data_IF_594452006613
#
_entry.id   IF_594452006613
#
_cell.length_a   1.000
_cell.length_b   1.000
_cell.length_c   1.000
_cell.angle_alpha   90.00
_cell.angle_beta   90.00
_cell.angle_gamma   90.00
#
_symmetry.space_group_name_H-M   'P 1'
#
loop_
_entity.id
_entity.type
_entity.pdbx_description
1 polymer ?
#
# COMPACT_ATOMS: atom_id res chain seq x y z
N UNK A 1 15.03 0.31 10.35
CA UNK A 1 15.25 1.27 10.14
C UNK A 1 14.68 2.34 10.75
N UNK A 2 13.11 1.76 11.33
CA UNK A 2 12.35 3.03 11.91
C UNK A 2 12.78 3.17 13.54
N UNK A 3 13.15 2.08 13.84
CA UNK A 3 13.17 2.29 15.54
C UNK A 3 15.21 3.03 15.77
N UNK A 4 15.46 3.40 14.69
CA UNK A 4 17.01 3.98 14.97
C UNK A 4 16.26 5.34 14.51
N UNK A 5 15.67 5.24 13.81
CA UNK A 5 15.22 7.10 13.30
C UNK A 5 14.50 7.51 14.34
N UNK A 6 13.68 6.98 15.23
CA UNK A 6 12.94 7.31 16.10
C UNK A 6 13.71 7.57 17.23
N UNK A 7 14.71 6.58 18.15
CA UNK A 7 15.56 7.07 18.74
C UNK A 7 16.26 8.01 18.53
N UNK A 8 16.64 8.48 17.18
CA UNK A 8 17.43 9.81 17.07
C UNK A 8 16.57 10.88 17.42
N UNK A 9 15.67 10.72 18.03
CA UNK A 9 14.20 12.62 17.97
C UNK A 9 14.50 12.34 19.35
N UNK A 10 14.59 11.44 20.50
CA UNK A 10 14.37 11.31 21.84
C UNK A 10 16.08 11.63 21.97
N UNK A 11 16.81 10.72 21.84
CA UNK A 11 18.31 10.41 22.04
C UNK A 11 19.31 11.41 21.13
N UNK A 12 19.21 12.53 20.56
CA UNK A 12 20.22 13.02 19.68
C UNK A 12 21.57 12.55 19.69
N UNK A 13 22.08 11.73 18.24
CA UNK A 13 23.73 11.01 18.51
C UNK A 13 24.11 12.42 18.09
N UNK A 14 25.60 12.82 18.49
CA UNK A 14 26.17 14.15 18.78
C UNK A 14 26.49 14.76 17.16
N UNK A 15 26.47 13.60 15.98
CA UNK A 15 26.65 14.43 14.77
C UNK A 15 25.68 14.22 13.74
N UNK A 16 24.61 13.83 14.14
CA UNK A 16 23.15 13.73 13.49
C UNK A 16 22.59 14.73 13.67
N UNK A 17 22.05 14.99 12.37
CA UNK A 17 20.98 16.05 11.88
C UNK A 17 18.94 15.57 13.00
N UNK A 18 18.91 16.17 13.78
CA UNK A 18 17.74 15.73 14.92
C UNK A 18 16.71 15.98 14.07
N UNK A 19 15.64 14.93 13.48
CA UNK A 19 14.09 15.43 13.39
C UNK A 19 13.66 15.39 13.84
N UNK A 20 12.81 16.88 13.55
CA UNK A 20 12.17 17.49 14.55
C UNK A 20 10.23 17.46 14.02
N UNK A 21 10.02 16.34 15.14
CA UNK A 21 8.33 15.99 14.83
C UNK A 21 7.59 17.48 14.90
N UNK A 22 6.90 17.60 14.21
CA UNK A 22 6.02 18.38 14.78
C UNK A 22 4.67 17.72 15.69
N UNK A 23 4.47 16.55 15.99
CA UNK A 23 3.47 15.48 16.49
C UNK A 23 4.43 14.64 16.13
N UNK A 24 3.56 13.10 17.01
CA UNK A 24 3.91 11.85 16.99
C UNK A 24 3.89 11.33 15.74
N UNK A 25 4.30 10.47 15.73
CA UNK A 25 4.13 9.28 14.44
C UNK A 25 3.05 8.19 15.02
N UNK A 26 2.61 8.16 13.67
CA UNK A 26 0.94 7.01 13.99
C UNK A 26 1.12 5.49 14.65
N UNK A 27 2.46 5.04 13.62
CA UNK A 27 2.69 3.79 14.91
C UNK A 27 4.20 3.38 14.02
N UNK A 28 4.85 2.68 14.52
CA UNK A 28 6.05 1.87 14.33
C UNK A 28 6.09 0.08 13.85
N UNK A 29 5.99 -0.06 12.49
CA UNK A 29 6.12 -1.56 12.27
C UNK A 29 7.57 -2.00 12.46
N UNK A 30 7.60 -2.60 13.20
CA UNK A 30 8.84 -3.22 14.21
C UNK A 30 8.92 -4.72 13.68
N UNK A 31 8.98 -4.83 12.42
CA UNK A 31 9.39 -6.74 11.93
C UNK A 31 10.79 -6.89 12.19
N UNK A 32 11.00 -8.26 12.55
CA UNK A 32 11.61 -8.70 13.00
C UNK A 32 13.12 -8.02 13.65
N UNK A 33 13.05 -6.53 14.52
CA UNK A 33 13.49 -5.95 14.57
C UNK A 33 15.06 -6.37 15.09
N UNK A 34 16.63 -6.03 14.33
CA UNK A 34 17.79 -5.93 14.96
C UNK A 34 17.64 -5.24 15.83
N UNK A 35 18.07 -5.88 17.01
CA UNK A 35 17.76 -5.19 18.87
C UNK A 35 19.15 -5.58 19.51
N UNK A 36 19.54 -6.53 19.22
CA UNK A 36 20.98 -7.22 19.83
C UNK A 36 22.18 -7.87 18.95
N UNK A 37 23.15 -7.93 19.52
CA UNK A 37 24.39 -8.59 18.75
C UNK A 37 24.49 -9.57 19.66
N UNK A 38 24.08 -10.13 20.99
CA UNK A 38 24.29 -11.32 21.52
C UNK A 38 23.99 -12.35 21.25
N UNK A 39 24.90 -13.34 21.70
CA UNK A 39 24.51 -14.86 21.42
C UNK A 39 24.19 -15.53 22.94
N UNK A 40 23.17 -14.65 23.65
CA UNK A 40 23.53 -15.65 24.81
C UNK A 40 21.80 -15.99 25.26
N UNK A 41 21.24 -15.36 24.39
CA UNK A 41 19.39 -16.06 24.82
C UNK A 41 19.28 -17.20 24.40
N UNK A 42 18.28 -17.84 24.90
CA UNK A 42 17.54 -19.04 24.53
C UNK A 42 16.96 -19.12 23.21
N UNK A 43 16.48 -17.98 22.93
CA UNK A 43 15.95 -18.12 21.39
C UNK A 43 16.88 -18.30 20.49
N UNK A 44 18.30 -17.87 20.42
CA UNK A 44 19.49 -17.55 19.87
C UNK A 44 20.46 -19.08 19.92
N UNK A 45 20.11 -20.20 21.08
CA UNK A 45 20.79 -21.00 21.24
C UNK A 45 19.67 -22.19 20.39
N UNK A 46 18.22 -21.97 20.71
CA UNK A 46 17.32 -22.95 20.15
C UNK A 46 17.27 -23.09 18.55
N UNK A 47 17.82 -21.96 17.82
CA UNK A 47 17.17 -21.56 16.73
C UNK A 47 17.98 -21.35 15.63
N UNK A 48 19.66 -22.14 15.92
CA UNK A 48 20.67 -21.45 15.53
C UNK A 48 21.06 -22.13 13.95
N UNK A 49 19.76 -23.27 13.71
CA UNK A 49 19.46 -24.33 12.44
C UNK A 49 18.14 -24.03 12.05
N UNK A 50 17.25 -23.16 12.59
CA UNK A 50 15.81 -23.00 12.03
C UNK A 50 15.73 -21.28 11.50
N UNK A 51 16.46 -19.97 11.76
CA UNK A 51 16.54 -18.72 11.11
C UNK A 51 17.37 -19.01 9.96
N UNK A 52 16.91 -17.95 9.04
CA UNK A 52 17.49 -17.39 7.82
C UNK A 52 18.91 -16.89 7.84
N UNK A 53 18.75 -16.43 9.35
CA UNK A 53 19.75 -15.67 9.66
C UNK A 53 21.08 -16.59 10.36
N UNK A 54 21.86 -16.94 9.73
CA UNK A 54 22.47 -18.03 10.69
C UNK A 54 23.73 -17.36 11.75
N UNK A 55 23.73 -18.30 12.66
CA UNK A 55 25.06 -17.99 13.56
C UNK A 55 26.10 -17.03 12.99
N UNK A 56 27.19 -17.99 11.99
CA UNK A 56 28.34 -17.11 11.72
C UNK A 56 27.37 -16.32 10.43
N UNK A 57 26.64 -15.96 9.79
CA UNK A 57 25.94 -15.06 9.15
C UNK A 57 25.76 -13.73 10.03
N UNK A 58 25.07 -13.87 11.19
CA UNK A 58 24.79 -12.91 12.03
C UNK A 58 26.79 -12.32 12.91
N UNK A 59 27.49 -12.71 12.47
CA UNK A 59 28.78 -12.76 13.23
C UNK A 59 29.29 -12.11 12.14
N UNK A 60 29.51 -12.07 10.81
CA UNK A 60 30.12 -11.23 9.93
C UNK A 60 29.26 -10.32 9.72
N UNK A 61 28.09 -10.26 9.10
CA UNK A 61 27.44 -9.00 9.43
C UNK A 61 27.20 -8.14 10.59
N UNK A 62 27.50 -8.38 11.78
CA UNK A 62 27.52 -7.57 12.94
C UNK A 62 29.11 -6.56 12.87
N UNK A 63 30.28 -7.62 12.45
CA UNK A 63 31.93 -6.77 11.99
C UNK A 63 31.81 -5.68 11.16
N UNK A 64 30.73 -5.86 9.97
CA UNK A 64 30.61 -4.89 9.33
C UNK A 64 30.08 -3.91 9.56
N UNK A 65 28.32 -4.07 10.32
CA UNK A 65 27.52 -3.01 10.61
C UNK A 65 27.85 -2.08 11.57
N UNK A 66 28.78 -2.55 13.10
CA UNK A 66 28.82 -1.88 14.18
C UNK A 66 30.38 -2.41 14.74
N UNK A 67 31.56 -1.78 15.17
CA UNK A 67 32.78 -2.36 15.59
C UNK A 67 32.29 -2.63 16.65
N UNK A 68 32.60 -3.73 17.90
CA UNK A 68 32.93 -3.79 18.78
C UNK A 68 32.58 -2.79 20.22
N UNK A 69 33.91 -1.87 19.70
CA UNK A 69 33.94 -1.02 20.50
C UNK A 69 32.93 0.37 20.65
N UNK A 70 31.93 0.19 19.21
CA UNK A 70 31.22 1.12 19.22
C UNK A 70 30.02 0.88 19.37
N UNK A 71 29.78 -0.59 20.35
CA UNK A 71 28.36 -1.32 20.27
C UNK A 71 28.01 -0.39 21.28
N UNK A 72 26.48 0.04 21.48
CA UNK A 72 26.27 1.07 22.47
C UNK A 72 25.10 0.46 22.55
N UNK A 73 23.69 1.31 23.58
CA UNK A 73 22.44 1.37 23.34
C UNK A 73 21.59 1.92 21.72
N UNK A 74 22.56 2.30 20.75
CA UNK A 74 22.05 2.89 19.58
C UNK A 74 22.56 2.12 18.38
N UNK A 75 23.12 0.98 18.69
CA UNK A 75 23.65 0.08 17.93
C UNK A 75 22.56 -1.23 18.19
N UNK A 76 22.61 -1.66 19.72
CA UNK A 76 21.70 -2.60 20.20
C UNK A 76 20.99 -1.82 21.03
N UNK A 77 19.89 -1.35 20.85
CA UNK A 77 18.49 -0.60 21.60
C UNK A 77 18.28 -1.91 22.59
N UNK A 78 18.30 -3.15 22.51
CA UNK A 78 18.21 -4.32 23.68
C UNK A 78 18.96 -3.89 24.97
N UNK A 79 20.17 -3.28 24.73
CA UNK A 79 21.11 -3.33 26.30
C UNK A 79 20.09 -1.37 27.07
N UNK A 80 19.30 -1.20 26.61
CA UNK A 80 18.92 -0.05 27.12
C UNK A 80 17.84 -0.21 28.47
N UNK A 81 17.98 0.39 28.89
CA UNK A 81 17.02 0.62 30.39
C UNK A 81 15.59 1.32 30.26
N UNK A 82 14.20 0.53 30.73
CA UNK A 82 13.07 1.09 30.58
C UNK A 82 13.03 2.56 30.31
N UNK A 83 13.22 3.45 30.78
CA UNK A 83 13.31 5.05 31.05
C UNK A 83 13.84 5.31 29.41
N UNK A 84 14.37 4.48 28.79
CA UNK A 84 15.22 5.03 27.80
C UNK A 84 14.17 5.12 26.29
N UNK A 85 12.71 4.18 26.35
CA UNK A 85 12.11 4.41 25.86
C UNK A 85 10.66 5.51 25.97
N UNK A 86 11.20 6.51 27.11
CA UNK A 86 10.03 7.29 27.86
C UNK A 86 9.16 8.70 26.78
N UNK A 87 8.37 8.76 26.56
CA UNK A 87 7.93 9.62 25.86
C UNK A 87 8.12 9.41 24.29
N UNK A 88 8.44 7.88 23.69
CA UNK A 88 8.78 7.86 22.38
C UNK A 88 7.36 8.13 21.60
N UNK A 89 8.28 8.48 20.58
CA UNK A 89 7.12 9.85 19.33
C UNK A 89 6.16 8.50 18.35
N UNK A 90 5.68 7.71 18.78
CA UNK A 90 4.63 6.57 18.30
C UNK A 90 3.38 6.32 18.77
N UNK A 91 2.49 6.50 18.22
CA UNK A 91 0.94 6.07 19.01
C UNK A 91 0.65 4.85 19.30
N UNK A 92 1.54 3.99 17.88
CA UNK A 92 1.42 3.05 18.04
C UNK A 92 2.15 1.83 17.82
N UNK A 93 2.95 0.91 18.10
CA UNK A 93 3.90 0.57 17.85
C UNK A 93 3.47 -1.16 17.73
N UNK A 94 3.94 -1.89 16.74
CA UNK A 94 3.48 -3.34 16.10
C UNK A 94 5.07 -3.74 16.01
N UNK A 95 4.96 -4.93 17.45
CA UNK A 95 6.53 -5.32 17.68
C UNK A 95 6.52 -7.12 16.98
N UNK A 96 7.10 -7.50 16.28
CA UNK A 96 6.44 -8.51 15.15
C UNK A 96 8.28 -9.52 15.37
N UNK A 97 8.18 -10.94 16.57
CA UNK A 97 9.11 -12.16 16.22
C UNK A 97 8.66 -13.08 15.53
N UNK A 98 9.64 -14.02 14.99
CA UNK A 98 9.13 -15.05 14.78
C UNK A 98 9.63 -16.34 15.24
N UNK A 99 8.73 -16.85 16.07
CA UNK A 99 9.25 -18.17 16.83
C UNK A 99 10.49 -19.02 16.31
N UNK A 100 11.17 -18.96 15.90
CA UNK A 100 12.32 -19.39 14.87
C UNK A 100 13.09 -18.59 14.43
N UNK A 101 13.23 -17.37 15.08
CA UNK A 101 14.05 -16.29 14.91
C UNK A 101 15.32 -16.31 15.53
N UNK A 102 16.49 -15.92 16.03
CA UNK A 102 18.07 -16.13 16.85
C UNK A 102 17.38 -15.06 17.63
N UNK A 103 16.71 -13.60 17.24
CA UNK A 103 16.47 -12.59 18.19
C UNK A 103 15.51 -12.59 18.78
N UNK A 104 14.35 -13.53 19.03
CA UNK A 104 13.30 -13.53 19.00
C UNK A 104 13.28 -12.87 20.81
N UNK A 105 13.70 -13.79 21.68
CA UNK A 105 14.38 -12.82 23.40
C UNK A 105 14.18 -11.56 22.99
N UNK A 106 15.26 -11.21 22.53
CA UNK A 106 15.72 -9.84 22.60
C UNK A 106 14.49 -8.90 21.67
N UNK A 107 13.92 -9.19 20.90
CA UNK A 107 13.14 -8.54 20.27
C UNK A 107 11.48 -8.34 21.30
N UNK A 108 11.50 -9.64 21.87
CA UNK A 108 10.68 -9.08 22.95
C UNK A 108 10.26 -8.82 24.15
N UNK A 109 11.69 -8.94 24.58
CA UNK A 109 12.31 -7.98 25.76
C UNK A 109 12.34 -6.71 25.50
N UNK A 110 12.76 -6.34 24.43
CA UNK A 110 12.31 -4.51 23.82
C UNK A 110 11.15 -4.28 23.77
N UNK A 111 9.87 -5.07 23.29
CA UNK A 111 8.88 -4.44 23.42
C UNK A 111 8.10 -4.75 24.45
N UNK A 112 8.49 -5.33 25.72
CA UNK A 112 8.51 -5.31 26.89
C UNK A 112 9.12 -3.92 27.44
N UNK A 113 10.41 -3.87 27.36
CA UNK A 113 10.89 -2.42 27.80
C UNK A 113 10.59 -1.21 27.58
N UNK A 114 9.46 -1.59 26.40
CA UNK A 114 8.77 -0.28 25.60
C UNK A 114 7.33 -0.49 25.99
N UNK A 115 6.75 -1.26 26.55
CA UNK A 115 5.53 -1.33 27.35
C UNK A 115 5.77 -0.65 28.50
N UNK A 116 6.62 -1.00 29.63
CA UNK A 116 6.57 -0.53 30.73
C UNK A 116 6.89 0.96 30.54
N UNK A 117 7.73 1.49 29.74
CA UNK A 117 7.95 2.80 29.76
C UNK A 117 6.55 3.57 29.30
N UNK A 118 5.80 2.59 29.00
CA UNK A 118 4.19 3.98 28.65
C UNK A 118 4.06 3.63 27.43
N UNK A 119 4.73 3.16 25.86
CA UNK A 119 4.18 3.15 24.77
C UNK A 119 3.54 1.78 24.75
N UNK A 120 2.37 2.29 23.88
CA UNK A 120 1.32 1.29 23.24
C UNK A 120 2.30 0.33 22.27
N UNK A 121 2.07 -0.60 23.02
CA UNK A 121 2.90 -1.76 21.93
C UNK A 121 2.14 -2.87 22.15
N UNK A 122 2.37 -3.57 20.81
CA UNK A 122 1.45 -4.99 20.06
C UNK A 122 2.52 -5.79 20.45
N UNK A 123 3.00 -6.72 20.70
CA UNK A 123 4.08 -7.45 20.55
C UNK A 123 3.27 -9.24 20.49
N UNK A 124 3.84 -9.59 18.97
CA UNK A 124 3.56 -10.89 18.63
C UNK A 124 4.38 -11.32 18.13
N UNK A 125 4.38 -12.78 18.46
CA UNK A 125 5.47 -13.93 17.96
C UNK A 125 4.15 -14.72 17.25
N UNK A 126 5.13 -14.95 16.18
CA UNK A 126 4.47 -15.45 15.13
C UNK A 126 4.98 -16.97 15.04
N UNK A 127 4.25 -17.88 15.09
CA UNK A 127 4.15 -19.12 15.25
C UNK A 127 5.51 -20.10 14.10
N UNK A 128 6.24 -20.52 13.96
CA UNK A 128 7.18 -21.45 12.82
C UNK A 128 7.57 -20.23 12.01
N UNK A 129 7.56 -18.64 11.96
CA UNK A 129 7.92 -18.00 11.16
C UNK A 129 9.74 -17.75 11.54
N UNK A 130 10.64 -17.23 10.35
CA UNK A 130 11.63 -17.00 10.20
C UNK A 130 12.21 -15.07 10.69
N UNK A 131 13.34 -14.64 10.30
CA UNK A 131 13.63 -13.57 10.39
C UNK A 131 12.83 -13.08 8.92
N UNK A 132 12.34 -11.35 8.87
CA UNK A 132 11.33 -11.23 7.93
C UNK A 132 10.92 -11.95 7.14
N UNK A 133 9.82 -13.04 7.79
CA UNK A 133 9.47 -14.13 6.50
C UNK A 133 8.38 -13.76 5.63
N UNK A 134 7.99 -12.38 5.88
CA UNK A 134 6.54 -11.57 5.80
C UNK A 134 6.78 -11.28 4.09
N UNK A 135 8.61 -10.86 4.12
CA UNK A 135 9.04 -10.20 2.88
C UNK A 135 9.61 -11.90 2.10
N UNK A 136 10.04 -12.81 2.71
CA UNK A 136 10.53 -13.88 2.16
C UNK A 136 9.23 -14.62 1.12
N UNK A 137 7.91 -14.73 1.32
CA UNK A 137 6.67 -15.07 1.25
C UNK A 137 6.16 -14.51 0.26
N UNK A 138 6.32 -13.00 0.54
CA UNK A 138 5.99 -12.24 -0.77
C UNK A 138 7.04 -12.03 -2.53
N UNK A 139 8.16 -12.70 -1.84
CA UNK A 139 9.26 -12.53 -2.93
C UNK A 139 8.86 -14.37 -3.76
N UNK A 140 9.06 -14.97 -3.08
CA UNK A 140 8.72 -16.63 -3.13
C UNK A 140 7.20 -16.83 -4.08
N UNK A 141 6.18 -15.73 -3.97
CA UNK A 141 4.83 -15.99 -3.85
C UNK A 141 4.40 -16.92 -3.44
N UNK A 142 4.97 -17.26 -2.22
CA UNK A 142 4.05 -17.89 -1.12
C UNK A 142 2.42 -17.69 -0.77
N UNK A 143 1.98 -18.60 -0.06
CA UNK A 143 0.65 -18.12 0.68
C UNK A 143 1.48 -16.79 1.95
N UNK A 144 0.73 -16.02 2.20
CA UNK A 144 1.12 -14.86 3.20
C UNK A 144 0.59 -15.89 4.55
N UNK A 145 1.99 -15.88 5.33
CA UNK A 145 1.93 -16.43 6.61
C UNK A 145 1.35 -15.88 7.63
N UNK A 146 1.47 -15.84 8.84
CA UNK A 146 1.28 -14.91 10.15
C UNK A 146 1.74 -13.63 9.93
N UNK A 147 2.52 -13.39 10.45
CA UNK A 147 3.82 -12.18 9.96
C UNK A 147 3.20 -11.02 9.12
N UNK A 148 2.81 -11.62 8.23
CA UNK A 148 2.25 -10.86 6.96
C UNK A 148 0.78 -10.53 7.30
N UNK A 149 -0.03 -11.78 7.70
CA UNK A 149 -1.69 -11.03 8.20
C UNK A 149 -1.64 -10.03 9.20
N UNK A 150 -0.86 -10.16 10.55
CA UNK A 150 -0.68 -9.42 11.90
C UNK A 150 -0.31 -8.33 10.96
N UNK A 151 0.84 -8.05 10.04
CA UNK A 151 1.40 -6.43 9.96
C UNK A 151 -0.08 -5.73 9.45
N UNK A 152 -0.38 -7.02 8.55
CA UNK A 152 -1.69 -6.22 7.71
C UNK A 152 -3.20 -5.95 8.54
N UNK A 153 -3.56 -6.35 9.17
CA UNK A 153 -4.39 -6.25 10.71
C UNK A 153 -3.95 -5.15 11.37
N UNK A 154 -2.78 -4.90 11.79
CA UNK A 154 -2.19 -3.32 12.45
C UNK A 154 -2.22 -2.37 11.57
N UNK A 155 -1.48 -2.69 10.33
CA UNK A 155 -2.00 -1.70 9.24
C UNK A 155 -3.48 -1.18 9.15
N UNK A 156 -4.57 -2.11 9.02
CA UNK A 156 -5.67 -1.97 8.90
C UNK A 156 -6.33 -0.68 10.08
N UNK A 157 -5.72 -1.04 11.18
CA UNK A 157 -6.37 -0.61 12.58
C UNK A 157 -6.13 0.91 12.27
N UNK A 158 -4.71 0.81 11.79
CA UNK A 158 -4.55 2.05 11.44
C UNK A 158 -4.56 2.98 10.50
N UNK A 159 -4.92 2.57 9.32
CA UNK A 159 -5.31 3.28 8.33
C UNK A 159 -7.00 3.32 7.97
N UNK A 160 -7.95 3.78 8.04
CA UNK A 160 -8.91 4.16 8.08
C UNK A 160 -9.64 5.07 6.59
N UNK A 161 -9.95 4.39 5.51
CA UNK A 161 -10.10 5.28 4.49
C UNK A 161 -11.11 4.31 3.16
N UNK A 162 -11.84 5.19 2.24
CA UNK A 162 -12.97 4.80 1.52
C UNK A 162 -11.69 4.69 -0.02
N UNK A 163 -12.41 3.70 -0.61
CA UNK A 163 -11.69 3.32 -1.66
C UNK A 163 -13.09 3.55 -2.37
N UNK A 164 -12.47 3.80 -4.12
CA UNK A 164 -12.94 3.13 -5.40
C UNK A 164 -12.08 3.23 -6.63
N UNK A 165 -12.80 1.60 -7.11
CA UNK A 165 -11.95 1.20 -8.01
C UNK A 165 -12.86 1.13 -9.32
N UNK A 166 -12.56 1.59 -10.59
CA UNK A 166 -12.71 0.89 -11.97
C UNK A 166 -12.60 0.03 -12.31
N UNK A 167 -13.02 -0.88 -13.22
CA UNK A 167 -12.71 -2.10 -13.86
C UNK A 167 -12.06 -2.70 -13.08
N UNK A 168 -13.16 -3.14 -11.45
CA UNK A 168 -12.86 -3.80 -10.56
C UNK A 168 -13.20 -5.24 -11.09
N UNK A 169 -13.85 -5.96 -12.29
CA UNK A 169 -13.91 -6.99 -12.52
C UNK A 169 -12.75 -8.34 -12.50
N UNK A 170 -11.91 -7.79 -13.15
CA UNK A 170 -10.59 -8.75 -13.66
C UNK A 170 -9.17 -7.64 -13.70
N UNK A 171 -8.21 -8.66 -13.84
CA UNK A 171 -6.85 -7.91 -13.60
C UNK A 171 -6.35 -7.24 -12.78
N UNK A 172 -5.93 -6.22 -13.38
CA UNK A 172 -5.08 -4.91 -12.06
C UNK A 172 -6.12 -4.64 -11.49
N UNK A 173 -7.77 -4.46 -11.98
CA UNK A 173 -8.34 -3.46 -11.17
C UNK A 173 -9.12 -4.40 -9.89
N UNK A 174 -9.47 -5.96 -10.38
CA UNK A 174 -9.31 -7.22 -9.00
C UNK A 174 -8.26 -6.89 -8.41
N UNK A 175 -7.21 -7.30 -8.62
CA UNK A 175 -6.32 -7.77 -7.71
C UNK A 175 -5.99 -6.41 -6.96
N UNK A 176 -6.00 -5.00 -7.36
CA UNK A 176 -5.97 -3.92 -6.34
C UNK A 176 -7.28 -3.78 -5.72
N UNK A 177 -8.30 -4.34 -6.03
CA UNK A 177 -9.94 -4.14 -5.08
C UNK A 177 -9.47 -5.25 -4.01
N UNK A 178 -8.74 -6.53 -4.18
CA UNK A 178 -8.29 -7.69 -3.56
C UNK A 178 -7.16 -7.00 -2.05
N UNK A 179 -6.35 -5.93 -2.50
CA UNK A 179 -5.14 -5.36 -2.07
C UNK A 179 -5.30 -4.47 -0.80
N UNK A 180 -6.35 -3.61 -1.27
CA UNK A 180 -7.00 -2.59 -0.75
C UNK A 180 -8.20 -3.34 0.71
N UNK A 181 -8.72 -4.09 -0.03
CA UNK A 181 -9.44 -5.21 1.35
C UNK A 181 -8.61 -5.69 2.56
N UNK A 182 -7.23 -5.95 1.63
CA UNK A 182 -6.07 -6.80 3.13
C UNK A 182 -5.87 -5.40 3.37
N UNK A 183 -5.10 -4.27 2.84
CA UNK A 183 -4.83 -3.67 3.50
C UNK A 183 -6.11 -2.31 4.74
N UNK A 184 -7.18 -3.63 4.82
CA UNK A 184 -8.41 -2.37 5.74
C UNK A 184 -8.71 -1.16 5.16
N UNK A 185 -8.88 -1.10 4.10
CA UNK A 185 -10.16 0.16 3.68
C UNK A 185 -11.57 0.10 4.55
N UNK A 186 -11.92 0.67 5.21
CA UNK A 186 -13.48 0.72 6.12
C UNK A 186 -14.39 0.73 5.13
N UNK A 187 -14.10 1.28 4.08
CA UNK A 187 -15.61 1.30 2.95
C UNK A 187 -14.95 0.90 1.62
N UNK A 188 -15.77 0.54 0.50
CA UNK A 188 -15.40 0.10 -1.01
C UNK A 188 -16.29 0.34 -2.20
N UNK A 189 -15.78 1.46 -2.90
CA UNK A 189 -17.06 1.79 -4.55
C UNK A 189 -15.93 0.48 -5.41
N UNK A 190 -16.83 -0.55 -5.73
CA UNK A 190 -16.47 -1.08 -7.36
C UNK A 190 -17.24 -0.81 -8.10
N UNK A 191 -16.81 -1.11 -9.45
CA UNK A 191 -17.88 -0.73 -10.73
C UNK A 191 -16.94 -1.34 -12.11
N UNK A 192 -18.08 -1.75 -12.72
CA UNK A 192 -16.75 -2.81 -13.48
C UNK A 192 -18.29 -3.07 -14.96
N UNK A 193 -18.16 -2.91 -15.93
CA UNK A 193 -19.24 -3.27 -16.95
C UNK A 193 -19.77 -4.98 -17.09
N UNK A 194 -19.15 -5.65 -16.44
CA UNK A 194 -19.09 -7.23 -16.60
C UNK A 194 -19.64 -7.25 -15.08
N UNK A 195 -21.27 -7.83 -15.07
CA UNK A 195 -21.77 -8.10 -13.91
C UNK A 195 -21.23 -9.38 -13.03
N UNK A 196 -21.15 -9.81 -13.98
CA UNK A 196 -20.49 -11.84 -13.51
C UNK A 196 -19.20 -11.50 -12.97
N UNK A 197 -18.11 -11.08 -13.63
CA UNK A 197 -16.80 -10.90 -13.09
C UNK A 197 -16.84 -9.64 -11.90
N UNK A 198 -17.49 -8.53 -11.82
CA UNK A 198 -17.39 -7.93 -10.80
C UNK A 198 -18.17 -8.80 -9.63
N UNK A 199 -19.49 -9.12 -9.63
CA UNK A 199 -20.09 -10.30 -8.65
C UNK A 199 -18.73 -11.30 -7.79
N UNK A 200 -17.85 -12.06 -8.64
CA UNK A 200 -16.81 -12.73 -8.33
C UNK A 200 -15.59 -11.70 -7.53
N UNK A 201 -15.42 -10.84 -7.90
CA UNK A 201 -14.39 -9.72 -7.04
C UNK A 201 -15.39 -9.65 -5.82
N UNK A 202 -16.64 -9.13 -5.52
CA UNK A 202 -17.26 -9.18 -4.51
C UNK A 202 -17.17 -10.13 -3.20
N UNK A 203 -17.17 -11.74 -3.73
CA UNK A 203 -17.07 -12.20 -3.36
C UNK A 203 -15.54 -12.77 -3.06
N UNK A 204 -14.82 -12.54 -3.20
CA UNK A 204 -13.28 -12.51 -3.00
C UNK A 204 -13.14 -11.81 -1.88
N UNK A 205 -13.41 -10.50 -2.53
CA UNK A 205 -13.25 -9.76 -1.08
C UNK A 205 -13.79 -9.45 0.05
N UNK A 206 -15.08 -10.43 0.10
CA UNK A 206 -15.82 -10.77 1.61
C UNK A 206 -15.17 -11.88 1.73
N UNK A 207 -14.49 -13.18 1.39
CA UNK A 207 -13.72 -13.85 1.92
C UNK A 207 -12.75 -13.37 2.45
N UNK A 208 -11.82 -12.36 2.08
CA UNK A 208 -10.58 -11.61 3.08
C UNK A 208 -11.10 -10.81 4.01
N UNK A 209 -12.78 -10.17 3.77
CA UNK A 209 -13.18 -8.92 5.09
C UNK A 209 -14.59 -9.55 5.17
N UNK A 210 -15.07 -9.96 5.41
CA UNK A 210 -16.95 -10.58 5.67
C UNK A 210 -17.53 -9.42 6.10
N UNK A 211 -17.23 -8.26 6.66
CA UNK A 211 -17.79 -7.50 7.53
C UNK A 211 -17.92 -6.18 6.53
N UNK A 212 -16.91 -5.76 5.54
CA UNK A 212 -16.62 -4.96 4.75
C UNK A 212 -17.60 -4.41 3.61
N UNK A 213 -18.17 -3.06 4.84
CA UNK A 213 -18.77 -2.57 3.53
C UNK A 213 -18.52 -2.20 1.72
N UNK A 214 -18.96 -3.20 1.33
CA UNK A 214 -19.34 -2.99 -0.34
C UNK A 214 -20.54 -1.97 -0.82
N UNK A 215 -19.82 -1.28 -1.89
CA UNK A 215 -21.00 -0.98 -2.73
C UNK A 215 -20.51 -1.42 -4.54
N UNK A 216 -21.10 -2.36 -4.85
CA UNK A 216 -20.59 -2.69 -6.38
C UNK A 216 -21.35 -2.46 -7.53
N UNK A 217 -21.45 -1.67 -8.21
CA UNK A 217 -22.25 -1.27 -9.18
C UNK A 217 -21.60 -1.61 -10.73
N UNK A 218 -22.68 -1.95 -11.38
CA UNK A 218 -22.36 -2.55 -13.07
C UNK A 218 -22.91 -1.28 -13.71
N UNK A 219 -21.54 -0.64 -14.09
CA UNK A 219 -21.89 0.77 -14.71
C UNK A 219 -20.89 0.78 -16.05
N UNK A 220 -20.92 1.42 -17.09
CA UNK A 220 -20.31 2.08 -18.25
C UNK A 220 -19.96 3.69 -17.98
N UNK A 221 -18.92 3.59 -17.54
CA UNK A 221 -17.83 4.71 -16.97
C UNK A 221 -17.82 5.33 -18.08
N UNK A 222 -18.12 5.15 -19.32
CA UNK A 222 -17.71 6.41 -20.55
C UNK A 222 -19.06 7.42 -20.64
N UNK A 223 -20.59 7.09 -20.27
CA UNK A 223 -21.48 8.03 -19.65
C UNK A 223 -20.76 9.28 -19.23
N UNK A 224 -21.64 10.05 -19.29
CA UNK A 224 -20.89 11.68 -18.85
C UNK A 224 -21.57 11.53 -16.96
N UNK A 225 -22.59 10.86 -17.07
CA UNK A 225 -23.21 11.05 -15.28
C UNK A 225 -22.64 9.79 -14.23
N UNK A 226 -22.57 9.10 -14.78
CA UNK A 226 -22.11 7.99 -14.35
C UNK A 226 -20.77 8.05 -13.04
N UNK A 227 -19.55 8.54 -13.11
CA UNK A 227 -18.86 8.71 -12.49
C UNK A 227 -19.14 9.77 -11.50
N UNK A 228 -20.23 10.85 -11.58
CA UNK A 228 -20.57 11.65 -10.76
C UNK A 228 -21.73 11.23 -9.60
N UNK A 229 -22.55 10.12 -10.56
CA UNK A 229 -23.05 9.39 -9.25
C UNK A 229 -22.54 8.32 -8.45
N UNK A 230 -21.64 7.48 -8.96
CA UNK A 230 -21.08 6.78 -8.22
C UNK A 230 -20.33 7.59 -7.26
N UNK A 231 -19.80 8.52 -7.68
CA UNK A 231 -19.16 8.97 -6.17
C UNK A 231 -19.84 9.51 -5.39
N UNK A 232 -21.19 10.49 -6.14
CA UNK A 232 -22.02 10.77 -4.98
C UNK A 232 -22.34 9.37 -4.03
N UNK A 233 -23.03 8.44 -4.68
CA UNK A 233 -23.20 7.15 -3.76
C UNK A 233 -22.34 6.74 -2.78
N UNK A 234 -20.94 6.69 -3.28
CA UNK A 234 -19.63 6.44 -2.50
C UNK A 234 -19.68 7.25 -1.05
N UNK A 235 -19.82 8.43 -1.26
CA UNK A 235 -19.78 10.08 -0.14
C UNK A 235 -20.89 9.39 0.81
N UNK A 236 -22.02 9.32 -0.12
CA UNK A 236 -23.62 9.41 0.62
C UNK A 236 -23.84 8.06 1.65
N UNK A 237 -23.07 6.82 1.36
CA UNK A 237 -22.99 5.74 1.80
C UNK A 237 -21.65 6.22 2.80
N UNK A 238 -20.85 6.01 3.08
CA UNK A 238 -19.02 6.32 3.47
C UNK A 238 -18.72 7.84 4.31
N UNK A 239 -19.44 8.98 3.57
CA UNK A 239 -19.10 10.17 3.87
C UNK A 239 -17.76 10.59 3.59
N UNK A 240 -17.49 9.51 2.84
CA UNK A 240 -15.91 10.43 2.28
C UNK A 240 -15.51 9.34 0.67
N UNK A 241 -14.72 9.90 0.01
CA UNK A 241 -13.53 9.26 -0.70
C UNK A 241 -11.97 9.29 -0.49
N UNK A 242 -11.38 8.74 -0.31
CA UNK A 242 -10.26 9.18 -0.01
C UNK A 242 -9.08 7.98 -1.12
N UNK A 243 -9.13 7.34 -1.15
CA UNK A 243 -8.62 6.54 -2.96
C UNK A 243 -9.11 6.41 -4.08
N UNK A 244 -8.71 6.93 -5.01
CA UNK A 244 -9.34 6.23 -6.49
C UNK A 244 -8.65 5.79 -7.19
N UNK A 245 -8.66 4.67 -7.91
CA UNK A 245 -8.02 4.02 -9.06
C UNK A 245 -9.10 4.07 -10.41
N UNK A 246 -8.42 4.47 -11.16
CA UNK A 246 -8.77 4.60 -12.87
C UNK A 246 -8.37 3.47 -13.59
N UNK A 247 -8.98 2.57 -13.27
CA UNK A 247 -8.20 0.98 -13.90
C UNK A 247 -8.73 0.88 -15.28
N UNK A 248 -9.75 0.61 -15.09
CA UNK A 248 -10.47 0.35 -16.65
C UNK A 248 -9.99 0.79 -17.88
N UNK A 249 -10.22 -0.28 -18.87
CA UNK A 249 -9.57 0.04 -19.86
C UNK A 249 -9.61 -1.48 -21.37
N UNK A 250 -9.81 -0.73 -22.53
CA UNK A 250 -9.17 -1.55 -23.69
C UNK A 250 -8.11 -1.36 -23.96
N UNK A 251 -7.74 -2.52 -25.22
CA UNK A 251 -6.79 -2.01 -26.01
C UNK A 251 -7.28 -1.30 -27.73
N UNK A 252 -8.52 -2.26 -27.47
CA UNK A 252 -9.41 -1.77 -28.98
C UNK A 252 -8.91 -2.87 -30.22
N UNK A 253 -9.27 -2.18 -31.44
CA UNK A 253 -9.03 -2.52 -32.84
C UNK A 253 -7.38 -2.54 -32.96
N UNK A 254 -6.78 -3.51 -33.07
CA UNK A 254 -5.21 -3.20 -33.79
C UNK A 254 -5.05 -2.81 -35.28
N UNK A 255 -4.30 -2.39 -35.78
CA UNK A 255 -3.97 -2.43 -37.21
C UNK A 255 -3.59 -0.93 -37.79
N UNK A 256 -2.90 -0.84 -39.17
CA UNK A 256 -2.80 0.25 -39.85
C UNK A 256 -3.45 1.30 -39.07
N UNK A 257 -3.23 2.44 -39.19
CA UNK A 257 -4.15 3.65 -39.16
C UNK A 257 -5.12 4.03 -40.12
N UNK A 258 -4.73 3.81 -41.59
CA UNK A 258 -5.03 3.91 -42.72
C UNK A 258 -6.31 2.78 -42.41
N UNK A 259 -6.64 1.90 -41.70
CA UNK A 259 -7.13 0.78 -42.13
C UNK A 259 -8.15 0.59 -40.56
N UNK A 260 -7.85 1.62 -40.14
CA UNK A 260 -8.83 1.98 -38.10
C UNK A 260 -10.08 2.65 -38.69
N UNK A 261 -11.34 2.07 -38.19
CA UNK A 261 -12.60 3.09 -38.68
C UNK A 261 -12.46 4.03 -37.72
N UNK A 262 -13.05 5.30 -38.22
CA UNK A 262 -12.99 6.27 -36.83
C UNK A 262 -13.77 5.62 -35.57
N UNK A 263 -14.86 4.93 -35.78
CA UNK A 263 -15.56 4.46 -34.19
C UNK A 263 -14.28 3.67 -33.64
N UNK A 264 -13.75 3.07 -33.96
CA UNK A 264 -12.36 1.89 -33.36
C UNK A 264 -11.53 3.16 -33.00
N UNK A 265 -11.37 4.22 -33.26
CA UNK A 265 -10.78 5.06 -32.28
C UNK A 265 -11.57 5.80 -31.31
N UNK A 266 -13.01 6.50 -31.63
CA UNK A 266 -13.85 6.45 -31.10
C UNK A 266 -14.22 5.87 -29.45
N UNK A 267 -13.98 4.69 -29.70
CA UNK A 267 -14.40 3.66 -28.38
C UNK A 267 -13.08 3.81 -27.82
N UNK A 268 -11.97 3.53 -28.15
CA UNK A 268 -10.91 3.65 -27.15
C UNK A 268 -10.75 4.83 -26.49
N UNK A 269 -10.68 6.19 -27.07
CA UNK A 269 -10.50 7.19 -26.62
C UNK A 269 -11.78 7.57 -26.00
N UNK A 270 -12.72 6.71 -25.78
CA UNK A 270 -14.40 7.29 -24.81
C UNK A 270 -13.84 6.41 -23.50
N UNK A 271 -12.98 5.08 -23.76
CA UNK A 271 -12.84 4.68 -22.59
C UNK A 271 -11.48 4.82 -21.89
N UNK A 272 -10.73 5.30 -22.67
CA UNK A 272 -9.05 4.65 -21.70
C UNK A 272 -8.44 6.31 -21.70
N UNK A 273 -9.52 7.58 -22.43
CA UNK A 273 -9.16 8.83 -22.22
C UNK A 273 -10.39 9.31 -21.20
N UNK A 274 -11.34 9.87 -22.07
CA UNK A 274 -12.47 10.57 -21.47
C UNK A 274 -13.03 9.80 -20.24
N UNK A 275 -13.31 8.70 -20.34
CA UNK A 275 -13.44 8.02 -18.81
C UNK A 275 -12.80 8.10 -17.74
N UNK A 276 -11.48 7.84 -17.92
CA UNK A 276 -10.38 8.58 -16.92
C UNK A 276 -11.08 10.17 -16.43
N UNK A 277 -10.70 11.08 -17.59
CA UNK A 277 -11.05 12.39 -17.24
C UNK A 277 -12.68 12.51 -16.09
N UNK A 278 -13.74 12.06 -16.70
CA UNK A 278 -14.98 11.94 -16.21
C UNK A 278 -14.90 11.49 -14.77
N UNK A 279 -13.89 10.37 -14.28
CA UNK A 279 -13.76 9.70 -13.01
C UNK A 279 -13.61 10.98 -12.00
N UNK A 280 -11.47 11.01 -12.30
CA UNK A 280 -10.66 11.94 -12.15
C UNK A 280 -11.68 12.99 -11.62
N UNK A 281 -12.46 14.32 -12.51
CA UNK A 281 -13.17 14.99 -12.22
C UNK A 281 -14.12 14.80 -11.51
N UNK A 282 -15.31 13.60 -11.16
CA UNK A 282 -16.03 13.55 -10.01
C UNK A 282 -15.20 13.31 -8.58
N UNK A 283 -14.05 12.80 -8.67
CA UNK A 283 -13.18 12.22 -7.46
C UNK A 283 -12.60 13.72 -7.08
N UNK A 284 -12.26 14.23 -7.68
CA UNK A 284 -11.95 15.51 -7.14
C UNK A 284 -12.23 16.47 -6.85
N UNK A 285 -13.52 16.75 -7.42
CA UNK A 285 -15.11 17.11 -6.71
C UNK A 285 -15.75 17.31 -5.58
N UNK A 286 -15.40 15.78 -5.02
CA UNK A 286 -15.84 15.08 -3.77
C UNK A 286 -14.69 15.03 -3.30
N UNK A 287 -13.48 15.13 -3.01
CA UNK A 287 -12.44 15.77 -2.61
C UNK A 287 -12.12 17.14 -2.20
N UNK A 288 -12.33 18.05 -2.75
CA UNK A 288 -11.99 19.50 -2.72
C UNK A 288 -13.58 19.48 -1.47
N UNK A 289 -14.55 18.76 -1.43
CA UNK A 289 -15.37 18.75 -0.43
C UNK A 289 -15.26 18.62 1.14
N UNK A 290 -14.18 17.45 1.02
CA UNK A 290 -14.05 16.73 2.14
C UNK A 290 -12.89 17.75 3.06
N UNK A 291 -12.92 17.30 4.24
CA UNK A 291 -11.72 17.77 4.66
C UNK A 291 -10.41 17.26 4.91
N UNK A 292 -9.59 17.80 4.97
CA UNK A 292 -8.11 17.08 4.83
C UNK A 292 -7.96 16.03 5.96
N UNK A 293 -7.55 14.46 5.29
CA UNK A 293 -8.08 13.40 6.79
C UNK A 293 -7.11 13.00 7.27
N UNK A 294 -7.48 12.68 8.32
CA UNK A 294 -5.65 12.57 9.23
C UNK A 294 -5.16 11.61 8.76
N UNK A 295 -3.52 11.64 8.37
CA UNK A 295 -2.82 10.22 8.62
C UNK A 295 -3.36 9.54 9.83
N UNK A 296 -2.70 8.29 9.64
CA UNK A 296 -2.58 7.72 10.91
C UNK A 296 -2.04 8.17 12.27
N UNK A 297 -1.73 8.99 12.25
CA UNK A 297 -0.92 9.90 13.14
C UNK A 297 -1.50 11.21 14.09
N UNK A 298 -3.09 11.54 13.36
CA UNK A 298 -3.91 12.44 13.34
C UNK A 298 -3.04 13.55 12.89
N UNK A 299 -1.85 13.47 12.10
CA UNK A 299 -0.77 14.36 10.94
C UNK A 299 -2.43 15.16 10.26
N UNK A 300 -2.30 16.28 9.79
CA UNK A 300 -3.16 17.04 8.27
C UNK A 300 -2.33 15.74 7.54
N UNK A 301 -3.19 15.46 6.57
CA UNK A 301 -2.95 14.45 5.88
C UNK A 301 -3.55 14.98 4.38
N UNK A 302 -3.80 13.83 3.41
CA UNK A 302 -4.62 14.70 2.24
C UNK A 302 -5.69 14.43 2.32
N UNK A 303 -7.13 15.06 1.22
CA UNK A 303 -7.81 14.90 1.03
C UNK A 303 -8.83 13.79 0.26
N UNK A 304 -7.55 13.70 -0.35
CA UNK A 304 -7.75 12.47 -0.96
C UNK A 304 -6.21 11.75 -1.75
N UNK A 305 -6.26 10.79 -2.83
CA UNK A 305 -5.14 10.31 -3.73
C UNK A 305 -5.80 9.53 -4.85
N UNK A 306 -5.24 9.86 -6.11
CA UNK A 306 -5.89 9.47 -7.23
C UNK A 306 -5.13 8.46 -8.11
N UNK A 307 -5.15 7.58 -8.61
CA UNK A 307 -4.37 6.65 -9.65
C UNK A 307 -4.74 6.17 -10.66
N UNK A 308 -4.20 6.87 -11.81
CA UNK A 308 -4.78 6.66 -13.08
C UNK A 308 -3.93 5.51 -13.89
N UNK A 309 -4.53 3.86 -14.11
CA UNK A 309 -3.76 3.66 -14.89
C UNK A 309 -3.36 3.75 -16.31
N UNK A 310 -2.27 4.17 -16.93
CA UNK A 310 -1.75 4.47 -17.66
C UNK A 310 -1.18 3.37 -18.54
N UNK A 311 0.25 3.28 -18.96
CA UNK A 311 0.93 2.13 -19.95
C UNK A 311 2.08 2.21 -20.19
N UNK A 312 2.87 1.64 -20.18
CA UNK A 312 4.11 1.81 -21.01
C UNK A 312 3.88 2.70 -22.21
N UNK A 313 2.78 2.63 -23.24
CA UNK A 313 2.70 2.84 -24.06
C UNK A 313 1.91 4.24 -23.89
N UNK A 314 2.21 4.63 -22.68
CA UNK A 314 2.06 6.49 -22.32
C UNK A 314 3.02 7.59 -22.31
N UNK A 315 3.85 6.77 -22.72
CA UNK A 315 5.25 6.76 -22.72
C UNK A 315 5.85 6.74 -24.29
N UNK A 316 5.92 5.79 -24.60
CA UNK A 316 6.57 4.92 -26.05
C UNK A 316 5.14 4.92 -27.09
N UNK A 317 6.01 4.88 -27.92
CA UNK A 317 4.58 4.42 -29.57
C UNK A 317 5.02 2.62 -29.53
N UNK A 318 3.92 2.54 -29.55
CA UNK A 318 3.84 0.78 -30.33
C UNK A 318 2.64 0.87 -31.35
N UNK A 319 3.25 -0.48 -32.48
CA UNK A 319 3.32 -0.39 -33.78
C UNK A 319 1.27 -0.68 -33.52
N UNK A 320 0.58 -0.40 -34.57
CA UNK A 320 -0.99 -0.91 -34.82
C UNK A 320 -1.72 -0.54 -33.63
N UNK A 321 -1.36 0.08 -32.20
CA UNK A 321 -2.18 0.43 -31.27
C UNK A 321 -2.34 2.12 -31.12
N UNK A 322 -2.31 2.56 -32.26
CA UNK A 322 -2.30 4.22 -32.33
C UNK A 322 -3.70 4.71 -31.45
N UNK A 323 -4.92 4.41 -31.43
CA UNK A 323 -5.59 4.47 -30.57
C UNK A 323 -5.65 4.64 -29.30
N UNK A 324 -4.95 3.51 -28.80
CA UNK A 324 -4.63 3.19 -27.33
C UNK A 324 -3.07 3.60 -27.23
N UNK A 325 -2.36 3.65 -28.00
CA UNK A 325 -1.56 4.80 -27.30
C UNK A 325 -1.67 6.21 -26.75
N UNK A 326 -2.02 6.91 -28.59
CA UNK A 326 -3.27 8.32 -28.04
C UNK A 326 -3.91 8.87 -26.40
N UNK A 327 -4.22 7.37 -26.20
CA UNK A 327 -5.53 7.64 -25.23
C UNK A 327 -4.63 7.68 -23.80
N UNK A 328 -3.34 6.65 -23.79
CA UNK A 328 -2.47 6.45 -22.49
C UNK A 328 -1.50 7.57 -22.21
N UNK A 329 -1.65 8.54 -23.56
CA UNK A 329 -0.60 9.90 -23.21
C UNK A 329 -1.38 10.59 -22.66
N UNK A 330 -2.60 11.19 -23.43
CA UNK A 330 -3.62 11.48 -22.63
C UNK A 330 -3.82 11.71 -21.09
N UNK A 331 -3.99 9.87 -20.72
CA UNK A 331 -3.78 9.93 -19.17
C UNK A 331 -2.96 10.91 -18.50
N UNK A 332 -1.33 10.42 -19.22
CA UNK A 332 -0.43 10.91 -18.89
C UNK A 332 -0.66 12.76 -18.26
N UNK A 333 -1.05 13.27 -19.23
CA UNK A 333 -1.04 14.46 -19.63
C UNK A 333 -1.87 15.07 -18.62
N UNK A 334 -2.96 14.46 -18.64
CA UNK A 334 -4.60 14.89 -17.14
C UNK A 334 -3.27 14.28 -16.13
N UNK A 335 -2.77 13.68 -15.74
CA UNK A 335 -2.39 13.07 -14.37
C UNK A 335 -1.66 14.08 -13.94
N UNK A 336 -0.58 14.43 -15.07
CA UNK A 336 0.88 15.68 -14.56
C UNK A 336 0.06 17.03 -14.76
N UNK A 337 -1.04 17.47 -15.05
CA UNK A 337 -1.74 18.46 -15.37
C UNK A 337 -2.26 18.40 -13.82
N UNK A 338 -3.35 17.30 -13.28
CA UNK A 338 -3.81 18.02 -12.15
C UNK A 338 -3.11 17.30 -10.94
N UNK A 339 -2.32 16.54 -11.22
CA UNK A 339 -1.29 16.29 -9.81
C UNK A 339 -0.52 17.67 -9.22
N UNK A 340 -0.49 18.76 -10.12
CA UNK A 340 0.14 20.34 -9.61
C UNK A 340 -0.63 20.39 -9.80
N UNK A 341 -1.86 21.03 -10.02
CA UNK A 341 -3.01 21.55 -9.83
C UNK A 341 -3.88 21.64 -8.50
N UNK A 342 -4.00 20.58 -7.96
CA UNK A 342 -4.65 20.52 -6.47
C UNK A 342 -3.55 19.88 -5.51
N UNK A 343 -2.20 19.76 -6.00
CA UNK A 343 -1.39 19.41 -4.65
C UNK A 343 -1.33 20.73 -3.54
N UNK A 344 -1.30 21.91 -3.73
CA UNK A 344 -1.83 23.05 -2.83
C UNK A 344 -3.00 23.09 -1.88
N UNK A 345 -4.45 21.89 -2.40
CA UNK A 345 -5.66 21.97 -2.03
C UNK A 345 -5.53 20.44 -1.09
N UNK A 346 -4.39 19.74 -1.28
CA UNK A 346 -3.98 18.30 -0.52
C UNK A 346 -4.53 17.04 -1.61
N UNK A 347 -4.92 16.99 -2.41
CA UNK A 347 -5.23 15.94 -3.09
C UNK A 347 -3.39 15.68 -4.24
N UNK A 348 -3.90 14.27 -4.01
CA UNK A 348 -2.57 13.47 -4.58
C UNK A 348 -3.13 12.64 -5.85
N UNK A 349 -2.37 13.27 -7.36
CA UNK A 349 -2.89 12.23 -8.52
C UNK A 349 -1.26 11.73 -9.04
N UNK A 350 -1.50 10.16 -9.45
CA UNK A 350 -0.28 9.67 -10.07
C UNK A 350 -0.86 8.77 -11.22
N UNK A 351 0.33 8.50 -11.75
CA UNK A 351 -0.37 7.88 -13.11
C UNK A 351 0.98 6.75 -13.46
N UNK A 352 0.30 5.39 -12.81
CA UNK A 352 1.09 4.00 -13.27
C UNK A 352 1.14 3.64 -14.63
N UNK A 353 2.57 3.34 -14.96
CA UNK A 353 2.69 2.71 -16.12
C UNK A 353 3.25 1.28 -16.44
N UNK A 354 2.35 0.20 -16.45
CA UNK A 354 2.51 -0.95 -16.36
C UNK A 354 3.16 -1.31 -18.03
N UNK A 355 3.50 -2.53 -18.08
CA UNK A 355 4.46 -3.42 -19.06
C UNK A 355 3.33 -4.14 -18.85
N UNK A 356 3.61 -5.72 -19.65
CA UNK A 356 2.95 -6.55 -19.85
C UNK A 356 2.65 -7.25 -18.37
N UNK A 357 1.32 -7.24 -18.32
CA UNK A 357 1.16 -7.66 -17.44
C UNK A 357 -0.01 -9.00 -16.93
N UNK A 358 0.58 -10.52 -16.70
CA UNK A 358 -0.02 -11.73 -17.25
C UNK A 358 -1.46 -12.15 -17.03
N UNK A 359 -2.20 -11.21 -15.62
CA UNK A 359 -3.70 -11.56 -14.91
C UNK A 359 -4.36 -10.58 -15.63
N UNK A 360 -4.06 -9.52 -16.60
CA UNK A 360 -4.94 -8.28 -17.00
C UNK A 360 -5.67 -8.68 -18.48
N UNK A 361 -6.82 -9.46 -18.53
CA UNK A 361 -7.65 -9.52 -19.57
C UNK A 361 -7.99 -8.00 -19.78
N UNK A 362 -7.41 -7.22 -20.22
CA UNK A 362 -7.90 -5.71 -21.20
C UNK A 362 -9.24 -6.78 -22.05
N UNK A 363 -10.00 -6.15 -22.17
CA UNK A 363 -11.70 -6.75 -22.95
C UNK A 363 -10.71 -6.32 -24.34
N UNK A 364 -10.34 -7.89 -25.04
CA UNK A 364 -9.80 -8.29 -26.67
C UNK A 364 -11.49 -8.58 -26.92
N UNK A 365 -12.08 -7.77 -27.93
CA UNK A 365 -13.29 -7.72 -28.42
C UNK A 365 -12.90 -8.86 -29.71
N UNK A 366 -12.76 -10.03 -29.21
CA UNK A 366 -12.13 -10.94 -29.87
C UNK A 366 -14.08 -11.06 -30.33
N UNK A 367 -14.55 -10.75 -31.34
CA UNK A 367 -15.59 -11.22 -32.06
C UNK A 367 -15.90 -13.04 -32.08
N UNK A 368 -16.47 -13.98 -31.08
CA UNK A 368 -17.12 -14.94 -31.07
C UNK A 368 -18.02 -15.30 -30.14
#
# INVERSE_FOLDING_TARGET
>A
MALGVISQILHPYKDLRVLKLNEPLAGALLVSPWVNFGEDTESFRLNTDKDIVTPPLLREMVKVFVADSDRNNWSEPYLTEEGWFKNFPAKSVLNLSGEHELLRDSIDELGTKMLKAGVNVENVECPLHVHVDCILDAQAGLDYGEMATKSWDWLAKVFSNVAFVTGAGSGIGQACTLELVRAGVTGLLITDINEKSLAQTVRLSKAINENLPILAEVADITLDDTATRLVSQAAEKFGRLDYALNVAGVVGKQGPIDQLDPAAYDFVASVNARAVWLCERAEIAQMLKQDRGKTHDDRTGDRGAIVNIASICGIVGFPYSTPYTMAKHAVLGLTRSDSTTFAAQGIRVNGLCPGSVFLTTLLYTTGR
#
